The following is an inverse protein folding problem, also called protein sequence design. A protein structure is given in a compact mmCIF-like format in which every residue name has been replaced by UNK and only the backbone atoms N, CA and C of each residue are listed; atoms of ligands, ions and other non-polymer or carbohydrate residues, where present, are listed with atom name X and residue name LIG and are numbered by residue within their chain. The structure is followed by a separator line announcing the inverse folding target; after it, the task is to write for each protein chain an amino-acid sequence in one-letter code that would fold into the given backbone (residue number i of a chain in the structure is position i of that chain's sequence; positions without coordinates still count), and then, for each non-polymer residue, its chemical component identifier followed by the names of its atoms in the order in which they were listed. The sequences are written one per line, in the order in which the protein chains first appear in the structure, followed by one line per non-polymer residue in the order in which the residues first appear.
data_IF_433650255469
#
_entry.id   IF_433650255469
#
_cell.length_a   1.000
_cell.length_b   1.000
_cell.length_c   1.000
_cell.angle_alpha   90.00
_cell.angle_beta   90.00
_cell.angle_gamma   90.00
#
_symmetry.space_group_name_H-M   'P 1'
#
loop_
_entity.id
_entity.type
_entity.pdbx_description
1 polymer ?
#
# COMPACT_ATOMS: atom_id res chain seq x y z
N UNK A 1 10.40 -15.69 2.37
CA UNK A 1 9.65 -14.98 1.94
C UNK A 1 8.48 -15.53 0.63
N UNK A 2 7.18 -15.33 0.95
CA UNK A 2 6.47 -15.87 0.07
C UNK A 2 6.29 -15.15 -1.74
N UNK A 3 6.50 -16.33 -3.00
CA UNK A 3 6.94 -15.57 -4.07
C UNK A 3 5.71 -14.89 -4.54
N UNK A 4 4.77 -15.17 -4.21
CA UNK A 4 3.32 -14.70 -4.68
C UNK A 4 3.16 -12.73 -4.65
N UNK A 5 3.90 -12.57 -3.32
CA UNK A 5 3.64 -11.42 -2.70
C UNK A 5 5.41 -10.91 -2.47
N UNK A 6 6.29 -11.10 -3.61
CA UNK A 6 8.27 -11.09 -3.23
C UNK A 6 8.18 -9.22 -3.98
N UNK A 7 7.38 -8.57 -4.69
CA UNK A 7 7.59 -7.51 -4.97
C UNK A 7 5.93 -6.87 -4.96
N UNK A 8 5.78 -6.02 -5.30
CA UNK A 8 3.88 -4.86 -5.18
C UNK A 8 3.94 -5.32 -6.71
N UNK A 9 4.91 -5.22 -7.87
CA UNK A 9 3.89 -5.79 -8.95
C UNK A 9 3.35 -6.95 -9.14
N UNK A 10 4.30 -8.16 -8.55
CA UNK A 10 3.84 -9.74 -8.30
C UNK A 10 2.44 -9.47 -7.40
N UNK A 11 2.50 -8.94 -6.33
CA UNK A 11 1.31 -8.87 -5.26
C UNK A 11 0.05 -8.82 -6.28
N UNK A 12 0.00 -7.52 -6.62
CA UNK A 12 -0.70 -6.54 -8.06
C UNK A 12 -1.26 -7.89 -8.82
N UNK A 13 -0.59 -8.38 -9.33
CA UNK A 13 -0.74 -9.13 -10.69
C UNK A 13 -1.40 -10.51 -10.01
N UNK A 14 -0.87 -11.06 -8.48
CA UNK A 14 -1.19 -12.41 -8.27
C UNK A 14 -2.82 -12.17 -7.60
N UNK A 15 -3.03 -10.73 -7.39
CA UNK A 15 -4.39 -10.36 -6.08
C UNK A 15 -5.34 -10.43 -7.42
N UNK A 16 -5.44 -9.73 -8.30
CA UNK A 16 -5.89 -9.68 -9.85
C UNK A 16 -6.55 -11.34 -10.44
N UNK A 17 -5.40 -12.10 -10.16
CA UNK A 17 -5.52 -13.06 -10.93
C UNK A 17 -6.52 -14.29 -10.32
N UNK A 18 -6.02 -14.14 -8.54
CA UNK A 18 -6.83 -14.75 -7.66
C UNK A 18 -8.10 -14.16 -7.45
N UNK A 19 -8.79 -13.38 -8.56
CA UNK A 19 -9.58 -12.61 -7.65
C UNK A 19 -9.97 -12.23 -6.50
N UNK A 20 -9.02 -11.46 -5.39
CA UNK A 20 -9.00 -11.18 -4.27
C UNK A 20 -9.10 -9.41 -4.48
N UNK A 21 -9.68 -9.02 -3.37
CA UNK A 21 -10.50 -7.97 -3.41
C UNK A 21 -9.43 -6.33 -3.52
N UNK A 22 -7.89 -6.59 -3.04
CA UNK A 22 -7.10 -5.99 -3.03
C UNK A 22 -5.47 -6.55 -2.02
N UNK A 23 -4.45 -5.50 -1.87
CA UNK A 23 -3.24 -5.86 -1.32
C UNK A 23 -2.69 -4.85 -0.51
N UNK A 24 -2.31 -5.63 0.62
CA UNK A 24 -1.50 -4.39 1.61
C UNK A 24 -0.07 -4.54 1.63
N UNK A 25 0.49 -3.14 1.31
CA UNK A 25 1.93 -2.71 0.83
C UNK A 25 2.63 -1.91 2.39
N UNK A 26 4.03 -2.07 1.92
CA UNK A 26 4.58 -1.66 3.03
C UNK A 26 4.92 0.01 2.15
N UNK A 27 4.76 1.14 2.80
CA UNK A 27 4.40 2.46 2.94
C UNK A 27 5.96 3.25 2.34
N UNK A 28 6.85 2.50 2.81
CA UNK A 28 8.37 2.83 2.18
C UNK A 28 8.13 2.25 0.66
N UNK A 29 8.01 1.38 0.17
CA UNK A 29 7.94 0.88 -1.84
C UNK A 29 6.69 1.99 -2.00
N UNK A 30 5.82 2.31 -1.49
CA UNK A 30 4.59 3.00 -2.22
C UNK A 30 5.57 4.17 -2.53
N UNK A 31 5.98 5.23 -1.19
CA UNK A 31 6.29 6.15 -1.38
C UNK A 31 7.75 6.79 -2.37
N UNK A 32 8.51 5.77 -2.26
CA UNK A 32 9.43 5.42 -3.67
C UNK A 32 8.91 5.15 -4.90
N UNK A 33 7.82 4.48 -4.95
CA UNK A 33 6.80 4.19 -6.27
C UNK A 33 5.38 4.65 -6.11
N UNK A 34 5.37 5.65 -6.24
CA UNK A 34 3.82 6.43 -6.10
C UNK A 34 2.86 5.61 -7.34
N UNK A 35 3.72 5.30 -8.54
CA UNK A 35 2.99 4.50 -9.59
C UNK A 35 1.90 3.21 -9.69
N UNK A 36 2.80 2.54 -8.28
CA UNK A 36 2.27 1.30 -8.28
C UNK A 36 0.58 1.38 -7.70
N UNK A 37 0.50 2.35 -6.73
CA UNK A 37 -0.91 3.34 -6.23
C UNK A 37 -1.89 2.88 -7.15
N UNK A 38 -1.39 3.99 -8.30
CA UNK A 38 -2.26 3.45 -9.53
C UNK A 38 -2.28 2.55 -10.23
N UNK A 39 -1.41 1.46 -10.80
CA UNK A 39 -1.48 0.58 -11.55
C UNK A 39 -2.13 -0.49 -10.73
N UNK A 40 -2.17 -0.60 -9.22
CA UNK A 40 -3.17 -1.38 -8.58
C UNK A 40 -4.79 -0.86 -8.82
N UNK A 41 -4.90 0.19 -8.61
CA UNK A 41 -6.44 0.97 -8.49
C UNK A 41 -6.93 0.60 -10.26
N UNK A 42 -6.10 0.61 -10.90
CA UNK A 42 -6.35 0.62 -12.34
C UNK A 42 -6.91 -0.94 -12.68
N UNK A 43 -6.63 -1.53 -12.03
CA UNK A 43 -6.95 -3.37 -11.83
C UNK A 43 -7.75 -3.46 -11.02
N UNK A 44 -8.81 -2.91 -10.72
CA UNK A 44 -9.99 -2.27 -9.37
C UNK A 44 -9.42 -3.22 -8.24
N UNK A 45 -8.43 -3.31 -7.79
CA UNK A 45 -8.20 -3.36 -6.41
C UNK A 45 -7.85 -2.40 -5.29
N UNK A 46 -8.67 -2.50 -4.10
CA UNK A 46 -8.06 -1.51 -2.95
C UNK A 46 -6.57 -1.68 -2.63
N UNK A 47 -6.38 -0.99 -2.24
CA UNK A 47 -4.83 -0.68 -1.82
C UNK A 47 -4.50 -0.46 -0.40
N UNK A 48 -4.22 -0.90 0.59
CA UNK A 48 -3.61 -0.71 2.04
C UNK A 48 -1.94 -0.70 2.22
N UNK A 49 -1.56 0.65 3.07
CA UNK A 49 -0.27 0.84 3.09
C UNK A 49 -0.11 0.95 4.97
N UNK A 50 0.68 -0.32 5.08
CA UNK A 50 1.21 -0.32 6.55
C UNK A 50 2.72 0.02 6.87
N UNK A 51 3.63 0.38 7.86
CA UNK A 51 4.88 0.42 8.34
C UNK A 51 5.16 1.91 8.50
N UNK A 52 6.56 2.00 8.95
CA UNK A 52 7.14 2.90 10.22
C UNK A 52 6.72 4.39 9.51
N UNK A 53 6.59 4.52 7.97
CA UNK A 53 7.18 5.68 7.33
C UNK A 53 5.84 6.18 7.37
N UNK A 54 4.42 5.42 7.63
CA UNK A 54 2.70 5.92 7.68
C UNK A 54 2.65 6.22 9.32
N UNK A 55 3.78 6.05 10.20
CA UNK A 55 3.58 6.74 11.18
C UNK A 55 3.99 8.32 11.42
N UNK A 56 5.01 8.62 10.17
CA UNK A 56 4.86 10.44 9.87
C UNK A 56 3.63 11.07 9.54
N UNK A 57 3.12 12.21 9.67
CA UNK A 57 2.08 12.70 9.26
C UNK A 57 2.13 13.21 7.83
N UNK A 58 3.25 13.49 7.24
CA UNK A 58 3.34 14.25 6.10
C UNK A 58 3.33 13.13 5.18
N UNK A 59 4.06 11.81 5.47
CA UNK A 59 3.70 10.71 4.66
C UNK A 59 2.32 10.56 4.09
N UNK A 60 1.88 10.44 5.79
CA UNK A 60 0.38 9.73 5.71
C UNK A 60 -0.29 10.58 4.65
N UNK A 61 -0.20 11.80 4.60
CA UNK A 61 -1.32 12.76 3.12
C UNK A 61 -0.30 12.49 2.20
N UNK A 62 0.55 12.38 1.82
CA UNK A 62 0.63 12.08 0.61
C UNK A 62 0.78 10.45 -0.08
N UNK A 63 0.39 9.35 0.70
CA UNK A 63 0.01 8.05 0.67
C UNK A 63 -1.61 8.61 0.12
N UNK A 64 -2.21 9.24 1.12
CA UNK A 64 -3.66 9.61 0.19
C UNK A 64 -4.09 10.27 -0.83
N UNK A 65 -3.04 11.83 -0.88
CA UNK A 65 -3.18 11.83 -2.49
C UNK A 65 -2.44 10.80 -3.71
N UNK A 66 -1.86 9.95 -3.25
CA UNK A 66 -1.18 8.78 -4.19
C UNK A 66 -2.61 8.03 -4.44
N UNK A 67 -3.34 8.33 -3.27
CA UNK A 67 -4.88 7.60 -3.60
C UNK A 67 -5.15 6.27 -2.98
N UNK A 68 -3.74 5.77 -1.97
CA UNK A 68 -4.08 4.84 -0.96
C UNK A 68 -5.55 5.10 -0.28
N UNK A 69 -6.03 4.12 -0.04
CA UNK A 69 -7.39 3.35 -0.03
C UNK A 69 -8.07 3.48 1.76
N UNK A 70 -6.62 2.83 2.28
CA UNK A 70 -6.44 2.56 3.83
C UNK A 70 -4.98 3.00 4.58
N UNK A 71 -4.40 3.50 5.60
CA UNK A 71 -3.38 3.74 6.11
C UNK A 71 -3.54 2.83 7.54
N UNK A 72 -2.70 1.78 8.03
CA UNK A 72 -1.91 1.30 9.02
C UNK A 72 -1.29 1.68 9.71
N UNK A 73 -1.00 2.04 10.73
CA UNK A 73 -0.23 3.20 11.31
C UNK A 73 -0.37 3.12 12.91
N UNK A 74 0.63 2.81 13.59
CA UNK A 74 1.14 3.40 15.10
C UNK A 74 0.50 4.81 15.75
N UNK A 75 -0.42 4.87 16.75
CA UNK A 75 -0.27 6.15 17.31
C UNK A 75 -0.12 5.92 18.39
N UNK A 76 1.32 6.38 19.08
CA UNK A 76 1.54 6.26 20.59
C UNK A 76 0.91 7.87 21.20
N UNK A 77 -0.31 7.92 21.63
CA UNK A 77 -1.16 8.90 22.59
C UNK A 77 0.01 8.83 23.49
N UNK A 78 0.53 9.60 23.59
CA UNK A 78 1.18 10.78 25.73
C UNK A 78 0.31 11.64 26.19
N UNK A 79 -0.52 10.87 26.76
CA UNK A 79 -1.71 11.45 27.37
C UNK A 79 -0.40 11.65 28.90
#
# INVERSE_FOLDING_TARGET
MDLRCRTTPIAINFAQFENLLGINVHSEDLLKNPSFVKRAISKGLVIFSWGDDANDPDNRKKLREYGVHGLIYDRYLVV
#
